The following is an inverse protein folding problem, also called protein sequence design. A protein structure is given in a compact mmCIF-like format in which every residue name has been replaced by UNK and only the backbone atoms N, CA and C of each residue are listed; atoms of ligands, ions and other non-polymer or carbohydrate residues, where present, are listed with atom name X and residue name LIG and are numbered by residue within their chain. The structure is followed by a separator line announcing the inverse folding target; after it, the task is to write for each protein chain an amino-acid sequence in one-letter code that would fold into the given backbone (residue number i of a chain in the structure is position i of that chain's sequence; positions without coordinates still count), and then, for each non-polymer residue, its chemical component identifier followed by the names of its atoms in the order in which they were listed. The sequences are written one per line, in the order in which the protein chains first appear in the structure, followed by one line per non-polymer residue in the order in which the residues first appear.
data_IF_939010330632
#
_entry.id   IF_939010330632
#
_cell.length_a   1.000
_cell.length_b   1.000
_cell.length_c   1.000
_cell.angle_alpha   90.00
_cell.angle_beta   90.00
_cell.angle_gamma   90.00
#
_symmetry.space_group_name_H-M   'P 1'
#
loop_
_entity.id
_entity.type
_entity.pdbx_description
1 polymer ?
#
# COMPACT_ATOMS: atom_id res chain seq x y z
N UNK A 1 -19.63 -11.55 66.92
CA UNK A 1 -18.14 -10.74 67.15
C UNK A 1 -17.76 -9.76 65.80
N UNK A 2 -18.36 -8.46 66.44
CA UNK A 2 -18.24 -7.28 65.20
C UNK A 2 -17.02 -6.99 65.06
N UNK A 3 -16.36 -6.91 64.34
CA UNK A 3 -15.12 -5.31 64.25
C UNK A 3 -14.88 -5.10 62.30
N UNK A 4 -16.11 -4.37 61.90
CA UNK A 4 -15.66 -3.11 61.82
C UNK A 4 -14.85 -2.75 60.51
N UNK A 5 -15.26 -2.84 59.15
CA UNK A 5 -14.91 -2.29 58.12
C UNK A 5 -14.14 -0.79 58.39
N UNK A 6 -13.30 -0.46 58.20
CA UNK A 6 -12.04 0.33 58.05
C UNK A 6 -12.01 1.05 56.73
N UNK A 7 -13.57 2.38 56.65
CA UNK A 7 -13.14 3.31 55.76
C UNK A 7 -12.40 4.74 56.09
N UNK A 8 -11.06 4.71 55.38
CA UNK A 8 -10.30 5.26 55.33
C UNK A 8 -11.01 7.09 54.93
N UNK A 9 -10.59 8.06 55.43
CA UNK A 9 -11.52 9.46 55.32
C UNK A 9 -10.79 10.05 53.91
N UNK A 10 -12.26 10.34 53.34
CA UNK A 10 -11.86 10.93 52.01
C UNK A 10 -10.77 12.30 52.13
N UNK A 11 -9.36 12.58 52.10
CA UNK A 11 -8.66 14.03 51.94
C UNK A 11 -9.39 14.79 50.86
N UNK A 12 -10.31 16.10 51.30
CA UNK A 12 -10.26 17.15 50.13
C UNK A 12 -9.07 17.86 50.44
N UNK A 13 -7.71 17.43 49.02
CA UNK A 13 -7.07 18.26 48.33
C UNK A 13 -7.67 19.30 47.90
N UNK A 14 -7.62 20.52 48.44
CA UNK A 14 -7.85 22.07 48.07
C UNK A 14 -6.71 22.18 47.24
N UNK A 15 -7.75 22.89 45.73
CA UNK A 15 -6.25 24.19 45.01
C UNK A 15 -4.73 23.84 44.35
N UNK A 16 -4.95 23.29 43.74
CA UNK A 16 -3.46 23.49 42.90
C UNK A 16 -4.39 23.55 40.99
N UNK A 17 -4.23 24.78 40.74
CA UNK A 17 -3.27 25.85 40.51
C UNK A 17 -3.37 25.73 39.06
N UNK A 18 -4.26 26.47 38.69
CA UNK A 18 -4.99 27.27 36.83
C UNK A 18 -3.59 28.14 37.13
N UNK A 19 -2.40 27.58 36.33
CA UNK A 19 -1.34 28.45 36.02
C UNK A 19 -0.29 28.36 35.03
N UNK A 20 -0.53 26.97 34.06
CA UNK A 20 0.31 26.83 32.97
C UNK A 20 -0.39 27.00 31.79
N UNK A 21 -1.61 28.06 31.34
CA UNK A 21 -1.68 28.20 30.16
C UNK A 21 -2.32 29.77 30.04
N UNK A 22 -1.56 30.65 31.19
CA UNK A 22 -2.09 32.06 30.91
C UNK A 22 -1.00 32.51 30.88
N UNK A 23 0.56 31.79 31.36
CA UNK A 23 1.82 32.17 31.05
C UNK A 23 2.54 31.65 29.62
N UNK A 24 2.06 30.96 28.88
CA UNK A 24 2.36 30.76 27.48
C UNK A 24 1.20 31.67 26.48
N UNK A 25 0.16 32.46 27.16
CA UNK A 25 -0.39 33.42 26.33
C UNK A 25 -0.15 34.89 26.25
N UNK A 26 1.10 35.34 27.29
CA UNK A 26 1.21 36.42 27.48
C UNK A 26 2.91 36.62 26.72
N UNK A 27 3.40 35.52 26.64
CA UNK A 27 4.87 35.35 25.93
C UNK A 27 4.33 35.78 24.46
N UNK A 28 3.68 35.36 23.87
CA UNK A 28 3.46 35.13 22.71
C UNK A 28 2.74 36.47 21.79
N UNK A 29 2.74 37.11 22.07
CA UNK A 29 1.97 38.83 21.78
C UNK A 29 3.50 39.53 21.86
N UNK A 30 4.52 39.02 21.77
CA UNK A 30 5.92 40.15 21.16
C UNK A 30 6.99 39.02 20.23
N UNK A 31 6.31 38.08 20.06
CA UNK A 31 7.42 37.44 18.97
C UNK A 31 6.48 37.54 17.34
N UNK A 32 7.67 38.15 16.67
CA UNK A 32 7.31 37.96 14.92
C UNK A 32 6.65 37.13 14.47
N UNK A 33 6.04 37.02 13.13
CA UNK A 33 5.04 35.99 12.75
C UNK A 33 6.60 35.09 12.00
N UNK A 34 7.94 35.83 11.93
CA UNK A 34 8.93 34.65 11.21
C UNK A 34 9.43 33.72 12.36
N UNK A 35 9.47 33.86 13.79
CA UNK A 35 9.84 33.56 14.87
C UNK A 35 8.61 32.34 15.04
N UNK A 36 7.60 32.26 14.97
CA UNK A 36 6.31 31.62 14.88
C UNK A 36 6.41 30.52 13.69
N UNK A 37 6.62 31.33 12.97
CA UNK A 37 6.75 30.25 12.01
C UNK A 37 8.04 29.27 12.10
N UNK A 38 9.26 29.99 12.76
CA UNK A 38 10.31 28.97 12.87
C UNK A 38 9.64 28.06 14.20
N UNK A 39 9.70 28.24 15.06
CA UNK A 39 8.80 27.52 16.17
C UNK A 39 7.78 26.28 15.89
N UNK A 40 7.07 26.73 14.66
CA UNK A 40 6.26 26.17 14.38
C UNK A 40 6.69 24.88 13.54
N UNK A 41 8.00 25.12 12.62
CA UNK A 41 8.84 24.38 11.86
C UNK A 41 9.23 23.13 12.73
N UNK A 42 10.11 23.76 13.82
CA UNK A 42 10.91 22.97 14.72
C UNK A 42 9.71 21.57 14.99
N UNK A 43 8.39 22.04 15.81
CA UNK A 43 7.35 21.57 16.33
C UNK A 43 7.29 20.53 15.37
N UNK A 44 7.24 21.16 13.85
CA UNK A 44 6.60 19.80 13.09
C UNK A 44 7.84 19.16 12.38
N UNK A 45 8.94 19.56 12.56
CA UNK A 45 10.11 18.28 12.32
C UNK A 45 10.41 17.64 13.31
N UNK A 46 9.98 17.79 14.84
CA UNK A 46 10.09 16.71 15.92
C UNK A 46 8.84 15.67 15.39
N UNK A 47 8.36 16.33 15.17
CA UNK A 47 6.58 14.98 14.97
C UNK A 47 6.90 14.05 13.80
N UNK A 48 7.47 14.72 12.71
CA UNK A 48 8.44 14.11 11.79
C UNK A 48 9.29 12.74 12.35
N UNK A 49 10.14 13.14 12.57
CA UNK A 49 11.41 12.63 13.76
C UNK A 49 10.55 11.38 14.49
N UNK A 50 9.83 11.69 15.07
CA UNK A 50 8.52 10.81 15.74
C UNK A 50 7.79 9.58 15.13
N UNK A 51 7.51 9.95 14.06
CA UNK A 51 6.91 9.31 12.98
C UNK A 51 7.76 8.49 11.84
N UNK A 52 8.77 8.92 11.53
CA UNK A 52 10.21 7.90 11.40
C UNK A 52 10.47 6.70 12.36
N UNK A 53 10.67 6.97 13.71
CA UNK A 53 11.38 6.55 14.46
C UNK A 53 10.59 4.93 14.45
N UNK A 54 8.79 5.41 14.66
CA UNK A 54 7.99 4.42 14.98
C UNK A 54 7.77 3.60 14.01
N UNK A 55 7.86 4.12 12.63
CA UNK A 55 7.60 3.87 11.37
C UNK A 55 8.62 2.65 11.38
N UNK A 56 9.91 3.44 11.60
CA UNK A 56 11.54 2.03 11.11
C UNK A 56 11.39 0.76 12.33
N UNK A 57 10.30 1.00 13.83
CA UNK A 57 10.77 -0.01 14.46
C UNK A 57 9.41 -0.90 14.00
N UNK A 58 8.43 -0.30 13.35
CA UNK A 58 7.27 -1.40 12.71
C UNK A 58 7.87 -2.03 11.68
N UNK A 59 8.13 -1.61 11.05
CA UNK A 59 9.37 -2.35 9.94
C UNK A 59 10.09 -3.20 10.28
N UNK A 60 10.81 -3.29 11.28
CA UNK A 60 11.83 -4.04 11.88
C UNK A 60 11.18 -4.92 12.70
N UNK A 61 9.88 -4.92 13.01
CA UNK A 61 9.28 -5.98 13.86
C UNK A 61 8.95 -6.94 13.03
N UNK A 62 8.36 -6.00 11.56
CA UNK A 62 7.64 -7.40 10.45
C UNK A 62 8.50 -7.97 9.99
N UNK A 63 9.87 -7.63 9.62
CA UNK A 63 10.65 -8.11 9.20
C UNK A 63 11.31 -9.19 10.21
N UNK A 64 11.65 -9.05 11.23
CA UNK A 64 12.18 -9.60 12.78
C UNK A 64 11.27 -11.16 12.74
N UNK A 65 9.46 -11.13 12.72
CA UNK A 65 8.74 -12.40 12.58
C UNK A 65 8.79 -12.36 11.50
N UNK A 66 9.11 -11.90 10.48
CA UNK A 66 8.71 -12.46 9.05
C UNK A 66 10.71 -13.40 9.12
N UNK A 67 11.27 -13.03 9.32
CA UNK A 67 12.68 -13.96 9.55
C UNK A 67 12.70 -14.76 10.76
N UNK A 68 11.67 -14.55 11.65
CA UNK A 68 11.80 -15.72 12.62
C UNK A 68 10.49 -16.97 11.85
N UNK A 69 9.64 -17.00 11.55
CA UNK A 69 8.72 -17.63 10.72
C UNK A 69 9.33 -18.14 9.23
N UNK A 70 10.14 -17.72 8.36
CA UNK A 70 10.31 -18.34 7.60
C UNK A 70 10.94 -19.27 7.20
N UNK A 71 11.62 -20.43 8.47
CA UNK A 71 12.13 -21.79 8.51
C UNK A 71 10.99 -22.59 8.46
N UNK A 72 9.90 -22.40 9.28
CA UNK A 72 8.82 -22.84 9.35
C UNK A 72 7.88 -23.10 8.48
N UNK A 73 7.87 -21.84 7.43
CA UNK A 73 7.27 -21.87 6.00
C UNK A 73 7.79 -22.41 5.37
N UNK A 74 9.17 -22.16 4.97
CA UNK A 74 9.94 -22.84 3.96
C UNK A 74 9.44 -24.18 3.84
N UNK A 75 9.65 -25.01 5.43
CA UNK A 75 9.49 -26.43 5.64
C UNK A 75 7.87 -26.99 5.20
N UNK A 76 7.06 -26.63 5.43
CA UNK A 76 5.28 -26.64 5.41
C UNK A 76 5.16 -26.65 3.50
N UNK A 77 6.02 -25.57 2.69
CA UNK A 77 5.62 -25.22 1.68
C UNK A 77 6.53 -26.66 0.88
N UNK A 78 7.69 -27.17 1.17
CA UNK A 78 8.37 -28.49 0.71
C UNK A 78 7.03 -29.50 1.04
N UNK A 79 6.67 -29.70 2.31
CA UNK A 79 5.74 -30.70 2.83
C UNK A 79 4.49 -30.82 1.68
N UNK A 80 3.97 -29.47 1.08
CA UNK A 80 2.63 -29.28 0.51
C UNK A 80 3.77 -29.88 -1.23
N UNK A 81 5.11 -29.51 -1.52
CA UNK A 81 5.43 -29.44 -2.73
C UNK A 81 5.73 -31.30 -2.97
N UNK A 82 6.21 -31.69 -1.96
CA UNK A 82 5.89 -33.18 -2.13
C UNK A 82 4.64 -34.24 -1.70
N UNK A 83 3.76 -33.33 -1.01
CA UNK A 83 2.70 -34.30 -1.01
C UNK A 83 1.50 -34.05 -2.46
N UNK A 84 2.14 -33.12 -3.06
CA UNK A 84 1.41 -32.45 -4.25
C UNK A 84 2.08 -33.90 -5.60
N UNK A 85 3.65 -34.05 -5.09
CA UNK A 85 4.43 -34.71 -6.27
C UNK A 85 3.66 -35.96 -6.06
N UNK A 86 3.59 -36.81 -4.94
CA UNK A 86 3.00 -37.79 -4.72
C UNK A 86 1.91 -37.92 -5.07
N UNK A 87 0.83 -37.23 -4.61
CA UNK A 87 -0.31 -37.26 -5.41
C UNK A 87 -0.75 -37.21 -7.31
N UNK A 88 0.51 -36.30 -7.59
CA UNK A 88 0.52 -36.16 -9.16
C UNK A 88 1.28 -37.66 -9.75
N UNK A 89 2.12 -38.10 -8.79
CA UNK A 89 2.14 -39.43 -9.56
C UNK A 89 1.15 -40.72 -9.32
N UNK A 90 0.47 -40.42 -7.83
CA UNK A 90 -0.36 -41.61 -7.80
C UNK A 90 -2.04 -41.44 -8.92
N UNK A 91 -2.18 -40.08 -9.44
CA UNK A 91 -3.19 -39.57 -10.78
C UNK A 91 -2.39 -40.49 -11.63
N UNK A 92 -1.07 -39.97 -12.29
CA UNK A 92 -0.45 -40.54 -13.14
C UNK A 92 -0.28 -41.91 -13.87
N UNK A 93 0.00 -43.08 -12.57
CA UNK A 93 -0.26 -44.22 -12.25
C UNK A 93 -1.84 -45.00 -12.28
N UNK A 94 -2.70 -44.23 -12.13
CA UNK A 94 -4.60 -44.48 -11.86
C UNK A 94 -5.04 -43.80 -12.84
N UNK A 95 -4.65 -43.59 -13.84
CA UNK A 95 -5.30 -42.18 -15.07
C UNK A 95 -6.94 -43.13 -15.11
N UNK A 96 -7.05 -44.41 -15.48
CA UNK A 96 -8.47 -45.02 -15.91
C UNK A 96 -9.53 -44.31 -14.67
N UNK A 97 -9.05 -44.19 -13.41
CA UNK A 97 -9.89 -43.11 -12.65
C UNK A 97 -10.41 -42.34 -13.34
N UNK A 98 -9.90 -41.77 -14.06
CA UNK A 98 -10.63 -40.33 -14.76
C UNK A 98 -10.92 -40.47 -15.95
N UNK A 99 -11.49 -41.31 -16.17
CA UNK A 99 -12.06 -41.44 -17.55
C UNK A 99 -13.13 -40.69 -17.99
N UNK A 100 -14.21 -41.09 -16.71
CA UNK A 100 -15.27 -40.53 -16.74
C UNK A 100 -15.89 -40.34 -15.27
N UNK A 101 -15.98 -38.96 -14.39
CA UNK A 101 -15.70 -37.72 -15.09
C UNK A 101 -13.94 -37.62 -14.81
N UNK A 102 -13.81 -36.31 -15.96
CA UNK A 102 -12.59 -36.42 -16.02
C UNK A 102 -11.56 -35.55 -14.91
N UNK A 103 -12.11 -35.04 -14.37
CA UNK A 103 -11.86 -34.12 -12.71
C UNK A 103 -13.01 -34.57 -11.79
N UNK A 104 -12.17 -35.09 -10.65
CA UNK A 104 -13.49 -34.69 -9.43
C UNK A 104 -12.51 -34.39 -8.32
N UNK A 105 -13.86 -33.55 -7.33
CA UNK A 105 -12.99 -32.81 -6.00
C UNK A 105 -13.45 -33.88 -5.05
N UNK A 106 -12.00 -33.55 -3.90
CA UNK A 106 -12.53 -34.27 -3.10
C UNK A 106 -11.49 -33.35 -1.74
N UNK A 107 -11.88 -33.16 -0.52
CA UNK A 107 -11.38 -32.35 0.56
C UNK A 107 -11.31 -30.89 0.06
N UNK A 108 -11.83 -30.44 -1.05
CA UNK A 108 -11.90 -29.10 -0.85
C UNK A 108 -10.78 -29.21 -2.15
N UNK A 109 -10.25 -30.34 -2.67
CA UNK A 109 -9.02 -30.31 -4.04
C UNK A 109 -9.34 -31.02 -5.54
N UNK A 110 -9.60 -30.18 -6.10
CA UNK A 110 -10.36 -30.70 -7.66
C UNK A 110 -8.67 -31.63 -8.17
N UNK A 111 -9.08 -32.93 -8.50
CA UNK A 111 -7.93 -33.89 -8.72
C UNK A 111 -8.84 -33.98 -10.44
N UNK A 112 -7.69 -34.91 -11.07
CA UNK A 112 -7.84 -35.32 -12.17
C UNK A 112 -7.27 -35.06 -13.25
N UNK A 113 -7.60 -35.44 -14.79
CA UNK A 113 -6.89 -35.28 -16.07
C UNK A 113 -7.42 -34.09 -16.97
N UNK A 114 -6.67 -33.05 -17.19
CA UNK A 114 -7.39 -31.70 -18.02
C UNK A 114 -5.75 -31.71 -19.07
N UNK A 115 -6.42 -31.80 -20.52
CA UNK A 115 -5.79 -31.26 -21.89
C UNK A 115 -4.50 -30.31 -21.26
N UNK A 116 -3.14 -30.11 -21.22
CA UNK A 116 -2.72 -29.14 -21.28
C UNK A 116 -2.76 -27.98 -22.32
N UNK A 117 -3.00 -26.78 -21.74
CA UNK A 117 -3.18 -25.25 -22.59
C UNK A 117 -2.51 -24.90 -24.20
N UNK A 118 -1.77 -26.01 -24.35
CA UNK A 118 -0.74 -25.72 -25.36
C UNK A 118 0.57 -24.19 -25.19
N UNK A 119 1.99 -24.30 -25.70
CA UNK A 119 2.62 -23.23 -25.43
C UNK A 119 1.76 -22.81 -27.19
N UNK A 120 1.70 -21.69 -27.02
CA UNK A 120 2.03 -20.88 -27.98
C UNK A 120 3.54 -19.90 -28.40
N UNK A 121 3.91 -20.77 -29.80
CA UNK A 121 5.49 -20.21 -29.92
C UNK A 121 5.20 -19.42 -30.72
N UNK A 122 6.50 -18.41 -31.36
CA UNK A 122 6.43 -17.90 -32.93
C UNK A 122 7.95 -17.46 -33.15
N UNK A 123 8.01 -17.64 -34.31
CA UNK A 123 8.91 -17.65 -35.36
C UNK A 123 8.87 -15.84 -35.42
N UNK A 124 10.11 -14.60 -34.85
CA UNK A 124 10.14 -13.60 -35.40
C UNK A 124 10.04 -12.87 -33.87
N UNK A 125 10.34 -11.38 -34.06
CA UNK A 125 9.66 -9.82 -33.51
C UNK A 125 8.27 -10.21 -33.02
N UNK A 126 8.12 -9.76 -31.45
CA UNK A 126 6.68 -9.50 -30.96
C UNK A 126 6.23 -8.05 -32.12
N UNK A 127 6.88 -7.34 -32.82
CA UNK A 127 6.54 -6.42 -33.67
C UNK A 127 6.17 -6.71 -35.19
N UNK A 128 6.29 -7.78 -35.45
CA UNK A 128 6.35 -8.22 -36.75
C UNK A 128 5.17 -9.08 -36.44
N UNK A 129 4.91 -10.06 -35.72
CA UNK A 129 3.32 -10.23 -35.36
C UNK A 129 2.30 -9.58 -35.25
N UNK A 130 2.41 -8.23 -34.10
CA UNK A 130 1.69 -7.24 -34.17
C UNK A 130 1.36 -6.65 -35.22
N UNK A 131 2.26 -6.30 -36.43
CA UNK A 131 1.89 -5.74 -37.65
C UNK A 131 1.30 -6.45 -38.31
N UNK A 132 1.38 -8.28 -38.62
CA UNK A 132 0.52 -9.09 -39.48
C UNK A 132 -0.48 -9.28 -38.29
N UNK A 133 -1.16 -9.32 -37.11
CA UNK A 133 -2.63 -9.54 -36.50
C UNK A 133 -3.26 -7.64 -37.03
N UNK A 134 -2.57 -6.91 -37.11
CA UNK A 134 -3.35 -5.54 -37.73
C UNK A 134 -3.44 -6.22 -39.15
N UNK A 135 -2.48 -6.20 -40.05
CA UNK A 135 -2.70 -6.58 -41.61
C UNK A 135 -3.90 -7.43 -41.90
N UNK A 136 -3.96 -8.57 -40.94
CA UNK A 136 -4.75 -10.14 -41.80
C UNK A 136 -6.17 -9.86 -40.73
N UNK A 137 -5.92 -9.91 -39.37
CA UNK A 137 -7.23 -9.08 -39.09
C UNK A 137 -8.17 -8.37 -38.63
N UNK A 138 -9.31 -8.20 -38.26
CA UNK A 138 -10.53 -7.02 -38.24
C UNK A 138 -10.02 -6.36 -37.52
N UNK A 139 -10.41 -4.88 -36.76
CA UNK A 139 -10.25 -4.37 -36.23
C UNK A 139 -10.60 -4.52 -34.29
N UNK A 140 -11.37 -5.53 -34.47
CA UNK A 140 -11.77 -6.26 -33.65
C UNK A 140 -11.14 -7.08 -33.09
N UNK A 141 -11.19 -8.35 -33.64
CA UNK A 141 -9.97 -9.04 -33.14
C UNK A 141 -8.67 -8.83 -32.49
N UNK A 142 -7.95 -7.64 -33.11
CA UNK A 142 -6.94 -7.06 -33.34
C UNK A 142 -6.56 -6.48 -31.74
N UNK A 143 -7.43 -5.80 -31.37
CA UNK A 143 -7.88 -5.45 -29.82
C UNK A 143 -7.76 -6.01 -28.62
N UNK A 144 -8.15 -7.38 -29.20
CA UNK A 144 -8.22 -8.38 -28.88
C UNK A 144 -6.69 -9.23 -28.05
N UNK A 145 -6.35 -9.35 -28.84
CA UNK A 145 -4.55 -9.65 -28.81
C UNK A 145 -3.57 -9.12 -28.80
N UNK A 146 -3.96 -7.41 -28.81
CA UNK A 146 -2.82 -6.19 -28.44
C UNK A 146 -2.88 -5.51 -27.21
N UNK A 147 -2.27 -5.49 -26.46
CA UNK A 147 -2.73 -4.24 -24.90
C UNK A 147 -2.05 -3.00 -25.53
N UNK A 148 -3.01 -2.05 -25.61
CA UNK A 148 -1.87 -0.93 -25.72
C UNK A 148 -2.31 -0.03 -24.72
N UNK A 149 -1.42 0.44 -24.20
CA UNK A 149 -1.36 1.07 -22.88
C UNK A 149 -1.42 2.23 -23.25
N UNK A 150 -2.55 3.67 -23.47
CA UNK A 150 -2.83 5.04 -23.89
C UNK A 150 -2.88 5.20 -22.14
N UNK A 151 -1.45 6.02 -21.92
CA UNK A 151 -1.71 7.12 -20.32
C UNK A 151 -1.41 8.26 -21.06
N UNK A 152 -2.57 9.10 -20.09
CA UNK A 152 -2.14 11.02 -20.31
C UNK A 152 -1.37 11.16 -19.70
N UNK A 153 -0.38 11.68 -20.50
CA UNK A 153 1.22 12.75 -19.89
C UNK A 153 1.03 14.11 -19.20
N UNK A 154 0.59 14.03 -18.17
CA UNK A 154 -0.18 15.16 -17.14
C UNK A 154 0.86 16.23 -17.59
N UNK A 155 2.20 16.25 -17.46
CA UNK A 155 3.35 16.93 -17.42
C UNK A 155 3.42 17.59 -18.83
N UNK A 156 3.17 17.21 -19.66
CA UNK A 156 3.08 18.15 -20.91
C UNK A 156 1.86 18.49 -21.20
N UNK A 157 0.93 18.57 -20.24
CA UNK A 157 -0.42 18.98 -20.42
C UNK A 157 -0.18 20.01 -19.79
N UNK A 158 0.27 20.51 -18.64
CA UNK A 158 1.01 21.37 -18.10
C UNK A 158 1.74 22.73 -19.24
N UNK A 159 2.13 22.14 -20.59
CA UNK A 159 3.02 22.92 -21.36
C UNK A 159 2.47 23.34 -22.44
N UNK A 160 1.05 23.27 -22.59
CA UNK A 160 0.39 23.66 -23.16
C UNK A 160 -0.50 24.87 -23.41
N UNK A 161 -0.60 25.88 -24.23
CA UNK A 161 -1.46 26.58 -24.39
C UNK A 161 -3.03 26.65 -23.83
N UNK A 162 -3.41 27.71 -22.84
CA UNK A 162 -4.77 27.64 -21.82
C UNK A 162 -5.81 26.98 -22.74
N UNK A 163 -6.01 27.86 -24.29
CA UNK A 163 -6.72 27.71 -24.96
C UNK A 163 -7.36 26.38 -25.32
N UNK A 164 -6.13 25.75 -25.74
CA UNK A 164 -6.04 24.25 -25.73
C UNK A 164 -6.24 23.00 -24.96
N UNK A 165 -5.90 23.65 -23.85
CA UNK A 165 -6.24 22.71 -22.37
C UNK A 165 -7.98 23.46 -22.37
N UNK A 166 -8.25 24.18 -22.49
CA UNK A 166 -9.60 24.54 -22.59
C UNK A 166 -10.92 23.96 -23.19
N UNK A 167 -10.38 23.24 -24.80
CA UNK A 167 -10.68 22.55 -25.28
C UNK A 167 -10.64 21.04 -25.05
N UNK A 168 -10.15 20.88 -24.42
CA UNK A 168 -9.81 19.19 -23.96
C UNK A 168 -10.29 19.33 -22.68
N UNK A 169 -11.03 20.43 -22.02
CA UNK A 169 -12.10 19.74 -20.40
C UNK A 169 -10.48 20.10 -19.29
N UNK A 170 -9.81 20.56 -19.76
CA UNK A 170 -8.35 20.58 -18.58
C UNK A 170 -8.13 21.52 -17.95
N UNK A 171 -8.82 22.19 -16.71
CA UNK A 171 -8.49 23.22 -16.28
C UNK A 171 -7.47 23.08 -14.96
N UNK A 172 -6.26 24.33 -15.40
CA UNK A 172 -5.28 24.80 -14.18
C UNK A 172 -5.76 25.67 -13.53
N UNK A 173 -6.08 24.78 -12.18
CA UNK A 173 -6.21 25.34 -11.10
C UNK A 173 -4.78 26.11 -10.10
N UNK A 174 -5.14 27.14 -9.27
CA UNK A 174 -4.10 27.84 -8.49
C UNK A 174 -2.87 28.28 -9.08
N UNK A 175 -3.27 28.92 -9.94
CA UNK A 175 -1.99 30.10 -10.49
C UNK A 175 -1.67 30.94 -9.39
N UNK A 176 -1.27 30.61 -7.82
CA UNK A 176 -0.80 31.70 -7.20
C UNK A 176 -0.04 31.54 -6.03
N UNK A 177 0.67 32.08 -5.23
CA UNK A 177 1.84 32.15 -4.58
C UNK A 177 1.16 30.87 -3.23
N UNK A 178 1.98 29.44 -3.63
CA UNK A 178 1.22 28.58 -2.68
C UNK A 178 2.39 28.40 -1.26
N UNK A 179 1.53 27.97 0.20
CA UNK A 179 2.56 27.96 0.87
C UNK A 179 3.31 26.87 0.51
N UNK A 180 4.48 26.22 0.64
CA UNK A 180 5.17 25.27 0.71
C UNK A 180 5.81 25.03 1.92
N UNK A 181 5.04 23.50 2.52
CA UNK A 181 5.60 22.98 3.73
C UNK A 181 6.08 21.83 3.04
N UNK A 182 7.26 21.46 2.52
CA UNK A 182 8.47 20.40 2.36
C UNK A 182 9.54 20.20 3.17
N UNK A 183 9.37 18.63 3.52
CA UNK A 183 10.70 18.56 4.79
C UNK A 183 11.53 18.25 3.43
N UNK A 184 13.20 18.47 3.90
CA UNK A 184 14.41 17.90 2.98
C UNK A 184 14.76 16.45 2.42
N UNK A 185 13.49 15.59 3.65
CA UNK A 185 13.84 14.14 3.58
C UNK A 185 12.72 13.72 3.16
N UNK A 186 12.59 13.16 1.83
CA UNK A 186 11.10 12.25 1.37
C UNK A 186 11.26 11.11 1.57
N UNK A 187 11.66 10.38 2.35
CA UNK A 187 12.01 8.89 3.01
C UNK A 187 10.73 8.54 3.99
N UNK A 188 10.54 9.44 4.55
CA UNK A 188 9.60 9.36 5.77
C UNK A 188 8.02 9.10 4.50
N UNK A 189 7.68 10.13 3.72
CA UNK A 189 6.61 9.86 2.95
C UNK A 189 6.78 8.30 2.21
N UNK A 190 7.92 8.37 1.15
CA UNK A 190 7.74 7.08 1.01
C UNK A 190 6.98 6.15 2.07
N UNK A 191 7.69 6.01 3.31
CA UNK A 191 7.42 4.83 4.16
C UNK A 191 5.83 4.74 4.00
N UNK A 192 5.36 6.01 4.51
CA UNK A 192 4.26 6.45 4.42
C UNK A 192 3.13 5.45 3.79
N UNK A 193 3.70 6.28 1.97
CA UNK A 193 2.79 5.60 0.99
C UNK A 193 3.32 4.26 0.71
N UNK A 194 3.96 3.86 1.07
CA UNK A 194 3.92 2.15 1.02
C UNK A 194 3.48 1.78 1.98
N UNK A 195 3.33 1.69 3.16
CA UNK A 195 2.45 1.60 3.71
C UNK A 195 1.19 1.88 4.27
N UNK A 196 0.30 2.53 3.43
CA UNK A 196 -0.85 3.03 3.28
C UNK A 196 -1.17 2.49 2.24
N UNK A 197 -0.74 1.89 1.23
CA UNK A 197 -0.78 0.76 0.54
C UNK A 197 -1.50 -0.30 1.09
N UNK A 198 -0.55 -0.60 2.02
CA UNK A 198 -1.16 -2.17 2.61
C UNK A 198 -2.25 -1.74 3.69
N UNK A 199 -3.22 -2.68 3.51
CA UNK A 199 -4.94 -2.58 3.71
C UNK A 199 -5.61 -2.08 5.17
N UNK A 200 -4.58 -1.94 6.22
CA UNK A 200 -4.78 -2.27 7.49
C UNK A 200 -4.80 -0.62 8.12
N UNK A 201 -3.98 -0.09 7.86
CA UNK A 201 -3.76 1.89 7.80
C UNK A 201 -3.91 2.40 6.86
N UNK A 202 -4.01 2.01 5.42
CA UNK A 202 -4.27 2.93 4.09
C UNK A 202 -5.53 4.02 4.01
N UNK A 203 -6.71 3.38 4.59
CA UNK A 203 -7.67 4.12 4.80
C UNK A 203 -7.31 5.75 5.96
N UNK A 204 -7.03 5.39 7.30
CA UNK A 204 -6.66 6.47 8.16
C UNK A 204 -5.72 7.00 7.71
N UNK A 205 -4.95 6.49 6.84
CA UNK A 205 -3.41 7.31 6.96
C UNK A 205 -3.40 8.59 5.89
N UNK A 206 -4.65 7.92 4.68
CA UNK A 206 -4.57 8.52 3.27
C UNK A 206 -4.98 10.10 3.59
N UNK A 207 -6.38 9.73 4.53
CA UNK A 207 -7.38 10.88 4.93
C UNK A 207 -6.75 11.63 5.79
N UNK A 208 -5.49 11.45 6.55
CA UNK A 208 -4.74 12.33 7.42
C UNK A 208 -3.65 12.90 7.06
N UNK A 209 -2.68 12.82 6.05
CA UNK A 209 -1.43 13.09 5.41
C UNK A 209 -1.78 13.97 4.26
N UNK A 210 -2.33 14.54 3.71
CA UNK A 210 -2.84 16.57 2.79
C UNK A 210 -3.12 17.33 3.83
#
# INVERSE_FOLDING_TARGET
MRMRHWIAPRQRSTRFGRTNTEATMSQNDQQTPRERIEAATFWYSKAREELRARMLAVQDQIRAITEKQRPELIALVDQAANAKAELVALIESNRDVFKKPKTIQWHGVKVGLQKGKGRVEWNGSEDDIIARIEKTLDKASAKQLIDVKKKLKKDDLRDMPADVLAKLGVEVKDVGDAVVVKATDDAVDRLIKGLATDSVLGDDLAERAL
#
